data_IF_873967437577
#
_entry.id   IF_873967437577
#
_cell.length_a   1.000
_cell.length_b   1.000
_cell.length_c   1.000
_cell.angle_alpha   90.00
_cell.angle_beta   90.00
_cell.angle_gamma   90.00
#
_symmetry.space_group_name_H-M   'P 1'
#
loop_
_entity.id
_entity.type
_entity.pdbx_description
1 polymer ?
#
# COMPACT_ATOMS: atom_id res chain seq x y z
N UNK A 1 -4.87 3.44 -37.64
CA UNK A 1 -4.65 3.36 -36.33
C UNK A 1 -5.15 3.61 -35.08
N UNK A 2 -5.15 2.11 -34.99
CA UNK A 2 -5.90 1.38 -33.51
C UNK A 2 -5.53 2.06 -32.24
N UNK A 3 -6.60 2.79 -31.37
CA UNK A 3 -7.05 3.35 -30.72
C UNK A 3 -7.35 2.07 -29.76
N UNK A 4 -6.30 1.06 -29.40
CA UNK A 4 -6.32 0.00 -28.00
C UNK A 4 -6.83 0.69 -27.33
N UNK A 5 -8.09 1.09 -26.87
CA UNK A 5 -8.40 2.08 -25.56
C UNK A 5 -8.23 0.96 -24.12
N UNK A 6 -6.58 0.86 -23.40
CA UNK A 6 -6.80 0.19 -22.53
C UNK A 6 -8.00 0.28 -22.06
N UNK A 7 -9.03 -0.92 -22.08
CA UNK A 7 -10.50 -1.53 -21.44
C UNK A 7 -9.96 -1.31 -19.79
N UNK A 8 -10.16 -0.18 -19.63
CA UNK A 8 -10.18 0.10 -18.06
C UNK A 8 -10.86 -0.33 -17.26
N UNK A 9 -10.28 -1.60 -16.70
CA UNK A 9 -10.44 -2.75 -15.36
C UNK A 9 -11.49 -1.21 -14.37
N UNK A 10 -12.39 -1.50 -14.70
CA UNK A 10 -13.74 -0.46 -13.79
C UNK A 10 -12.96 -0.67 -12.38
N UNK A 11 -11.98 0.32 -11.50
CA UNK A 11 -11.52 0.35 -10.84
C UNK A 11 -12.80 0.62 -9.53
N UNK A 12 -13.29 -0.51 -8.54
CA UNK A 12 -14.16 -0.42 -7.56
C UNK A 12 -13.69 1.19 -6.95
N UNK A 13 -14.56 2.18 -6.46
CA UNK A 13 -14.23 3.22 -5.71
C UNK A 13 -13.98 3.39 -4.74
N UNK A 14 -14.19 2.02 -3.85
CA UNK A 14 -14.15 1.25 -2.16
C UNK A 14 -12.18 1.26 -2.66
N UNK A 15 -11.91 0.73 -3.79
CA UNK A 15 -10.64 0.09 -3.78
C UNK A 15 -9.48 1.41 -4.38
N UNK A 16 -10.18 2.84 -4.74
CA UNK A 16 -9.45 3.95 -4.87
C UNK A 16 -9.72 4.61 -3.36
N UNK A 17 -10.65 5.10 -2.59
CA UNK A 17 -10.38 5.07 -1.37
C UNK A 17 -9.82 4.39 -0.50
N UNK A 18 -9.35 3.47 -0.18
CA UNK A 18 -8.79 2.41 0.75
C UNK A 18 -7.22 2.60 0.44
N UNK A 19 -7.09 3.05 -1.07
CA UNK A 19 -5.66 3.52 -1.65
C UNK A 19 -5.13 4.97 -1.42
N UNK A 20 -6.04 5.97 -1.73
CA UNK A 20 -5.79 7.24 -1.02
C UNK A 20 -5.34 6.80 0.38
N UNK A 21 -6.16 6.33 0.96
CA UNK A 21 -6.02 6.21 2.93
C UNK A 21 -4.80 5.72 3.04
N UNK A 22 -4.34 4.52 2.67
CA UNK A 22 -3.34 3.18 2.63
C UNK A 22 -2.16 4.82 2.41
N UNK A 23 -2.06 5.46 1.33
CA UNK A 23 -0.87 6.24 0.89
C UNK A 23 -0.44 7.50 2.21
N UNK A 24 -1.86 7.99 2.24
CA UNK A 24 -1.56 8.99 3.53
C UNK A 24 -0.78 9.01 4.86
N UNK A 25 -0.95 7.72 4.90
CA UNK A 25 -0.69 6.82 6.33
C UNK A 25 0.48 6.18 6.19
N UNK A 26 0.98 5.27 4.97
CA UNK A 26 2.54 5.01 4.57
C UNK A 26 3.58 6.94 4.41
N UNK A 27 2.97 7.32 3.76
CA UNK A 27 3.77 8.61 3.76
C UNK A 27 4.08 9.27 5.11
N UNK A 28 3.18 9.45 6.26
CA UNK A 28 3.27 9.29 7.38
C UNK A 28 3.88 9.24 8.00
N UNK A 29 4.30 7.90 7.92
CA UNK A 29 5.36 6.59 8.67
C UNK A 29 6.48 6.93 8.16
N UNK A 30 6.59 7.10 6.59
CA UNK A 30 8.09 7.29 6.11
C UNK A 30 8.70 8.60 6.67
N UNK A 31 7.99 9.78 6.55
CA UNK A 31 8.53 11.04 7.03
C UNK A 31 8.57 10.64 8.36
N UNK A 32 8.38 10.60 9.45
CA UNK A 32 8.41 9.80 10.56
C UNK A 32 9.69 9.43 10.90
N UNK A 33 9.81 7.73 9.68
CA UNK A 33 11.34 7.45 9.48
C UNK A 33 12.49 8.12 9.62
N UNK A 34 11.93 9.09 8.94
CA UNK A 34 13.06 10.16 7.96
C UNK A 34 13.73 10.97 9.29
N UNK A 35 12.88 11.17 10.26
CA UNK A 35 13.12 12.13 11.89
C UNK A 35 13.62 10.75 12.73
N UNK A 36 13.15 9.71 12.47
CA UNK A 36 14.68 8.70 13.34
C UNK A 36 15.26 8.43 12.84
N UNK A 37 15.81 8.30 11.62
CA UNK A 37 16.94 8.34 10.91
C UNK A 37 17.70 9.49 11.42
N UNK A 38 17.34 10.98 11.34
CA UNK A 38 18.42 12.06 11.87
C UNK A 38 18.85 11.76 13.15
N UNK A 39 17.63 11.38 14.06
CA UNK A 39 17.88 11.40 15.65
C UNK A 39 19.35 10.23 16.00
N UNK A 40 19.03 9.13 15.18
CA UNK A 40 19.80 7.85 15.07
C UNK A 40 21.40 8.11 14.77
N UNK A 41 21.72 9.08 13.84
CA UNK A 41 22.66 9.54 13.23
C UNK A 41 23.44 10.76 14.05
N UNK A 42 22.48 11.45 14.82
CA UNK A 42 23.08 12.57 15.76
C UNK A 42 23.53 11.59 17.20
N UNK A 43 22.70 10.92 17.54
CA UNK A 43 23.37 9.54 18.50
C UNK A 43 24.36 9.35 17.69
N UNK A 44 24.79 8.40 16.64
CA UNK A 44 25.79 7.81 16.58
C UNK A 44 27.35 9.24 16.13
N UNK A 45 26.64 10.15 15.78
CA UNK A 45 28.13 11.01 15.66
C UNK A 45 28.62 11.23 17.10
N UNK A 46 27.61 12.02 18.37
CA UNK A 46 28.00 12.45 19.66
C UNK A 46 28.85 11.14 20.35
N UNK A 47 28.64 10.04 20.04
CA UNK A 47 29.90 9.29 20.48
C UNK A 47 28.92 9.22 22.07
N UNK A 48 28.35 9.31 22.58
CA UNK A 48 28.07 9.24 24.17
C UNK A 48 26.97 7.94 24.10
N UNK A 49 27.45 7.10 25.27
CA UNK A 49 27.05 5.47 25.51
C UNK A 49 25.38 5.83 25.96
N UNK A 50 24.82 6.90 26.35
CA UNK A 50 23.62 7.04 26.55
C UNK A 50 23.20 7.41 25.40
N UNK A 51 23.47 7.87 24.18
CA UNK A 51 22.89 8.24 23.28
C UNK A 51 22.90 7.14 22.14
N UNK A 52 23.50 6.24 22.47
CA UNK A 52 23.76 4.77 21.74
C UNK A 52 22.82 3.96 22.16
N UNK A 53 22.82 3.95 23.73
CA UNK A 53 21.67 3.69 24.45
C UNK A 53 20.38 3.44 23.92
N UNK A 54 20.24 4.52 23.51
CA UNK A 54 18.92 4.89 23.13
C UNK A 54 18.52 4.59 21.65
N UNK A 55 19.28 4.65 21.12
CA UNK A 55 19.69 4.41 19.08
C UNK A 55 18.78 2.58 19.33
N UNK A 56 19.12 2.04 20.30
CA UNK A 56 18.28 0.48 20.48
C UNK A 56 16.73 0.75 20.37
N UNK A 57 16.69 1.73 21.44
CA UNK A 57 14.63 2.06 20.87
C UNK A 57 14.23 2.76 19.78
N UNK A 58 15.04 3.96 18.90
CA UNK A 58 14.92 4.42 18.22
C UNK A 58 14.81 3.56 16.55
N UNK A 59 16.00 2.33 16.88
CA UNK A 59 15.74 1.65 15.79
C UNK A 59 14.88 0.43 15.96
N UNK A 60 14.18 0.23 17.25
CA UNK A 60 13.24 -0.94 17.09
C UNK A 60 11.90 -0.04 16.36
N UNK A 61 11.76 1.19 17.16
CA UNK A 61 10.45 2.08 16.62
C UNK A 61 10.23 2.48 15.28
N UNK A 62 11.69 2.34 14.51
CA UNK A 62 12.06 2.42 13.03
C UNK A 62 11.79 0.76 12.46
N UNK A 63 12.03 0.00 12.89
CA UNK A 63 11.69 -1.15 12.44
C UNK A 63 10.43 -1.45 12.17
N UNK A 64 9.53 -1.01 13.80
CA UNK A 64 8.20 -1.33 13.86
C UNK A 64 7.28 -0.82 12.48
N UNK A 65 7.76 0.78 12.12
CA UNK A 65 7.10 1.44 11.52
C UNK A 65 7.06 1.02 10.05
N UNK A 66 8.36 0.30 9.80
CA UNK A 66 8.42 -0.90 8.16
C UNK A 66 7.64 -1.83 8.30
N UNK A 67 7.47 -2.56 9.48
CA UNK A 67 6.61 -3.66 9.61
C UNK A 67 4.94 -3.12 9.33
N UNK A 68 4.64 -1.84 9.55
CA UNK A 68 3.69 -0.83 9.46
C UNK A 68 3.18 -0.50 8.08
N UNK A 69 4.10 -0.15 7.23
CA UNK A 69 4.21 -0.03 6.12
C UNK A 69 3.92 -1.47 4.98
N UNK A 70 4.80 -2.52 5.44
CA UNK A 70 4.61 -4.01 4.82
C UNK A 70 3.18 -4.08 4.91
N UNK A 71 2.53 -3.85 6.40
CA UNK A 71 0.79 -4.74 6.16
C UNK A 71 0.10 -3.71 5.15
N UNK A 72 0.56 -1.96 5.40
CA UNK A 72 -0.39 -1.66 4.89
C UNK A 72 -0.55 -1.48 2.91
N UNK A 73 0.45 -1.98 2.88
CA UNK A 73 1.03 -2.55 1.34
C UNK A 73 0.44 -3.85 1.00
N UNK A 74 0.01 -4.81 2.14
CA UNK A 74 -0.61 -6.12 2.00
C UNK A 74 -2.17 -6.13 1.42
N UNK A 75 -2.65 -5.40 2.67
CA UNK A 75 -4.03 -4.89 2.66
C UNK A 75 -4.26 -4.36 1.29
N UNK A 76 -3.80 -3.27 0.75
CA UNK A 76 -3.73 -2.50 -0.47
C UNK A 76 -3.96 -3.84 -1.31
N UNK A 77 -2.99 -4.32 -1.62
CA UNK A 77 -2.78 -5.52 -2.76
C UNK A 77 -3.32 -6.27 -2.64
N UNK A 78 -4.27 -7.01 -0.95
CA UNK A 78 -5.10 -7.98 -1.35
C UNK A 78 -6.75 -7.53 -1.70
N UNK A 79 -6.90 -5.91 -1.40
CA UNK A 79 -8.01 -5.35 -1.93
C UNK A 79 -8.31 -4.70 -3.65
N UNK A 80 -7.30 -4.77 -4.12
CA UNK A 80 -7.16 -4.40 -5.31
C UNK A 80 -7.51 -6.12 -6.14
N UNK A 81 -6.77 -7.04 -5.65
CA UNK A 81 -7.18 -8.47 -6.06
C UNK A 81 -8.29 -8.86 -6.14
N UNK A 82 -8.71 -8.81 -5.07
CA UNK A 82 -10.62 -8.87 -4.98
C UNK A 82 -11.06 -8.24 -5.90
N UNK A 83 -11.07 -6.70 -6.10
CA UNK A 83 -11.75 -5.85 -7.09
C UNK A 83 -11.57 -6.42 -8.32
N UNK A 84 -10.34 -6.52 -8.89
CA UNK A 84 -10.49 -7.47 -9.92
C UNK A 84 -11.02 -8.64 -10.52
N UNK A 85 -11.00 -9.88 -9.41
CA UNK A 85 -11.72 -10.70 -9.45
C UNK A 85 -13.04 -10.54 -9.69
N UNK A 86 -13.64 -9.84 -8.97
CA UNK A 86 -14.92 -9.38 -8.96
C UNK A 86 -15.63 -8.67 -10.25
N UNK A 87 -14.68 -8.00 -10.72
CA UNK A 87 -14.80 -7.90 -12.49
C UNK A 87 -14.73 -8.15 -13.50
N UNK A 88 -14.71 -9.65 -13.29
CA UNK A 88 -14.38 -11.11 -14.32
C UNK A 88 -15.34 -11.56 -14.31
N UNK A 89 -16.34 -11.21 -13.09
CA UNK A 89 -17.60 -12.41 -13.38
C UNK A 89 -19.44 -11.98 -13.99
N UNK A 90 -18.81 -10.71 -14.40
CA UNK A 90 -19.88 -9.98 -15.26
C UNK A 90 -20.29 -10.59 -16.58
N UNK A 91 -18.94 -10.96 -17.57
CA UNK A 91 -19.23 -10.92 -18.82
C UNK A 91 -20.26 -12.56 -19.53
N UNK A 92 -20.81 -13.24 -19.20
CA UNK A 92 -20.79 -14.58 -19.26
C UNK A 92 -22.64 -14.99 -19.26
N UNK A 93 -23.41 -14.03 -19.31
CA UNK A 93 -25.09 -14.05 -19.01
C UNK A 93 -25.25 -13.82 -20.58
N UNK A 94 -25.35 -13.59 -21.55
CA UNK A 94 -25.54 -13.02 -22.59
C UNK A 94 -25.46 -13.80 -24.31
N UNK A 95 -25.61 -14.97 -23.78
CA UNK A 95 -25.58 -15.46 -25.69
C UNK A 95 -26.27 -17.31 -25.53
N UNK A 96 -27.25 -16.91 -24.89
CA UNK A 96 -28.13 -17.91 -24.98
C UNK A 96 -29.56 -17.87 -25.19
N UNK A 97 -30.40 -17.25 -25.98
CA UNK A 97 -31.64 -16.97 -26.91
C UNK A 97 -31.95 -17.12 -28.29
N UNK A 98 -31.48 -18.34 -28.72
CA UNK A 98 -31.94 -18.29 -30.24
C UNK A 98 -32.81 -19.58 -30.41
N UNK A 99 -34.12 -19.68 -30.09
CA UNK A 99 -34.93 -20.74 -30.24
C UNK A 99 -35.94 -20.73 -31.64
N UNK A 100 -35.48 -21.84 -31.70
CA UNK A 100 -36.32 -21.92 -33.37
C UNK A 100 -37.51 -22.46 -32.78
N UNK A 101 -38.56 -21.60 -33.86
CA UNK A 101 -39.86 -22.36 -34.41
C UNK A 101 -40.33 -21.16 -35.59
#
# INVERSE_FOLDING_TARGET
MDGDAFSGAQIDGRVLQTFQKSFVQVQNILDHNRLLISEINQNHESKSPDNLTRNVGLIKELNNNIRKVVDLYADLSTSFSISMDASSEGDSSSHKRHRPY
#
